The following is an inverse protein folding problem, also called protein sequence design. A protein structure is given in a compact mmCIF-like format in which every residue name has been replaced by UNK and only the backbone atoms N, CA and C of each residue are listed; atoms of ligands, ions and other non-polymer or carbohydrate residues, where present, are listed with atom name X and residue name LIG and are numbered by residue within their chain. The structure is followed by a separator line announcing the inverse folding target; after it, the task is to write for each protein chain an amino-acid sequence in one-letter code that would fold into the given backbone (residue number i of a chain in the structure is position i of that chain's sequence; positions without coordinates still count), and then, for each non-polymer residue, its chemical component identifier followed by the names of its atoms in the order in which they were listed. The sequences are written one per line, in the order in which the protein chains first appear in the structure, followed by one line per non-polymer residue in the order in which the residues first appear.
data_IF_547097237473
#
_entry.id   IF_547097237473
#
_cell.length_a   1.000
_cell.length_b   1.000
_cell.length_c   1.000
_cell.angle_alpha   90.00
_cell.angle_beta   90.00
_cell.angle_gamma   90.00
#
_symmetry.space_group_name_H-M   'P 1'
#
loop_
_entity.id
_entity.type
_entity.pdbx_description
1 polymer ?
#
# COMPACT_ATOMS: atom_id res chain seq x y z
N UNK A 1 7.45 9.75 25.49
CA UNK A 1 8.16 8.82 24.65
C UNK A 1 9.69 8.81 24.27
N UNK A 2 10.38 7.45 24.85
CA UNK A 2 11.70 7.54 24.34
C UNK A 2 11.52 7.25 22.86
N UNK A 3 12.70 8.30 22.19
CA UNK A 3 12.75 8.24 21.11
C UNK A 3 14.28 7.08 20.67
N UNK A 4 15.05 8.03 21.75
CA UNK A 4 16.76 7.85 21.32
C UNK A 4 16.83 7.37 22.65
N UNK A 5 17.96 6.12 22.70
CA UNK A 5 18.72 5.88 23.88
C UNK A 5 20.90 6.12 23.03
N UNK A 6 21.12 7.01 24.06
CA UNK A 6 23.10 7.03 23.34
C UNK A 6 23.91 6.14 24.08
N UNK A 7 24.50 5.02 24.14
CA UNK A 7 25.13 4.42 24.21
C UNK A 7 26.58 4.91 24.34
N UNK A 8 27.02 5.81 25.65
CA UNK A 8 28.12 5.92 25.63
C UNK A 8 29.38 4.60 26.28
N UNK A 9 30.48 4.44 25.68
CA UNK A 9 31.28 2.87 25.88
C UNK A 9 31.96 3.34 27.14
N UNK A 10 32.30 2.59 27.99
CA UNK A 10 33.34 2.96 29.03
C UNK A 10 34.81 3.38 29.00
N UNK A 11 35.26 3.27 27.60
CA UNK A 11 36.68 3.91 27.28
C UNK A 11 36.56 4.93 26.16
N UNK A 12 35.27 5.69 26.57
CA UNK A 12 34.72 6.88 25.67
C UNK A 12 36.03 7.76 26.33
N UNK A 13 35.80 7.97 27.37
CA UNK A 13 36.58 9.23 28.32
C UNK A 13 38.31 8.75 27.95
N UNK A 14 38.66 8.01 27.90
CA UNK A 14 40.04 7.60 27.57
C UNK A 14 40.50 7.60 25.86
N UNK A 15 39.89 7.24 25.22
CA UNK A 15 39.86 7.88 24.21
C UNK A 15 39.76 9.11 23.27
N UNK A 16 38.79 9.65 24.17
CA UNK A 16 38.70 11.16 23.38
C UNK A 16 40.09 11.85 24.04
N UNK A 17 40.44 11.68 25.32
CA UNK A 17 41.77 12.09 26.00
C UNK A 17 42.77 12.03 25.38
N UNK A 18 42.99 10.43 24.83
CA UNK A 18 44.26 10.44 23.69
C UNK A 18 43.78 10.36 22.37
N UNK A 19 42.93 11.27 22.11
CA UNK A 19 42.44 12.24 20.65
C UNK A 19 42.61 10.53 19.68
N UNK A 20 42.01 9.87 20.02
CA UNK A 20 41.31 8.64 18.85
C UNK A 20 39.89 9.28 18.10
N UNK A 21 39.90 8.31 17.59
CA UNK A 21 38.27 7.69 17.15
C UNK A 21 37.69 7.33 17.68
N UNK A 22 36.20 7.89 18.08
CA UNK A 22 35.69 7.28 19.64
C UNK A 22 34.42 6.87 18.88
N UNK A 23 33.52 5.64 19.66
CA UNK A 23 32.34 5.19 19.27
C UNK A 23 31.42 5.28 19.78
N UNK A 24 30.42 5.57 19.35
CA UNK A 24 29.14 5.22 19.91
C UNK A 24 27.65 5.04 19.22
N UNK A 25 27.15 4.25 20.28
CA UNK A 25 25.82 3.49 19.74
C UNK A 25 24.83 4.51 20.46
N UNK A 26 23.82 4.41 18.63
CA UNK A 26 22.01 5.31 19.16
C UNK A 26 21.73 4.46 18.54
N UNK A 27 21.07 4.03 19.98
CA UNK A 27 19.32 3.09 19.42
C UNK A 27 18.23 4.19 19.51
N UNK A 28 17.75 4.23 18.45
CA UNK A 28 16.49 4.51 17.97
C UNK A 28 15.70 3.85 18.33
N UNK A 29 14.44 4.34 18.80
CA UNK A 29 13.03 3.50 18.94
C UNK A 29 12.13 4.19 18.02
N UNK A 30 11.44 3.00 16.61
CA UNK A 30 10.79 3.49 15.79
C UNK A 30 9.47 3.00 16.01
N UNK A 31 8.29 3.94 16.33
CA UNK A 31 6.82 3.32 16.68
C UNK A 31 5.95 2.91 15.37
N UNK A 32 6.41 4.04 14.44
CA UNK A 32 5.51 4.32 13.29
C UNK A 32 6.81 4.74 12.14
N UNK A 33 6.76 4.26 10.88
CA UNK A 33 7.41 4.36 10.24
C UNK A 33 6.27 5.44 8.64
N UNK A 34 6.18 6.83 9.29
CA UNK A 34 5.71 7.46 7.87
C UNK A 34 7.10 8.17 7.18
N UNK A 35 6.80 8.40 5.72
CA UNK A 35 6.88 9.36 4.60
C UNK A 35 7.20 10.70 5.08
N UNK A 36 6.49 11.39 6.10
CA UNK A 36 6.38 12.69 6.20
C UNK A 36 7.13 12.78 7.83
N UNK A 37 7.36 11.98 8.35
CA UNK A 37 8.32 12.08 9.44
C UNK A 37 8.67 10.68 10.40
N UNK A 38 9.52 11.06 11.06
CA UNK A 38 9.98 9.31 11.70
C UNK A 38 11.21 10.39 12.86
N UNK A 39 11.62 9.97 14.03
CA UNK A 39 12.54 10.33 15.03
C UNK A 39 13.62 10.78 14.76
N UNK A 40 14.36 10.32 13.23
CA UNK A 40 15.66 10.85 13.23
C UNK A 40 15.93 12.83 13.01
N UNK A 41 15.38 13.35 12.86
CA UNK A 41 15.50 14.89 13.46
C UNK A 41 15.73 15.08 14.08
N UNK A 42 15.53 14.44 15.94
CA UNK A 42 16.53 14.38 16.32
C UNK A 42 17.23 13.57 16.77
N UNK A 43 17.59 12.28 16.77
CA UNK A 43 18.88 11.77 16.28
C UNK A 43 20.11 12.04 15.68
N UNK A 44 19.65 12.73 14.25
CA UNK A 44 20.63 13.82 13.68
C UNK A 44 21.42 14.57 14.22
N UNK A 45 20.51 15.32 14.94
CA UNK A 45 20.65 16.73 15.65
C UNK A 45 21.96 16.45 16.59
N UNK A 46 21.36 15.64 17.72
CA UNK A 46 21.97 14.94 18.92
C UNK A 46 23.85 14.71 18.43
N UNK A 47 23.54 13.91 17.51
CA UNK A 47 24.83 13.31 17.11
C UNK A 47 25.62 14.77 16.33
N UNK A 48 25.02 15.36 15.16
CA UNK A 48 26.19 16.59 15.21
C UNK A 48 26.28 17.81 16.44
N UNK A 49 25.69 17.51 17.55
CA UNK A 49 26.15 18.48 18.60
C UNK A 49 27.67 17.62 19.14
N UNK A 50 27.31 16.16 19.11
CA UNK A 50 28.50 15.46 19.69
C UNK A 50 29.70 15.47 18.89
N UNK A 51 29.22 15.58 17.89
CA UNK A 51 30.69 15.62 16.46
C UNK A 51 31.51 17.06 16.77
N UNK A 52 29.99 17.92 16.74
CA UNK A 52 30.96 19.28 16.95
C UNK A 52 31.43 19.03 18.26
N UNK A 53 31.50 19.19 19.02
CA UNK A 53 31.63 19.21 20.50
C UNK A 53 32.99 18.31 20.60
N UNK A 54 33.43 17.36 20.19
CA UNK A 54 34.29 16.54 20.19
C UNK A 54 35.63 17.00 19.14
N UNK A 55 35.37 17.48 17.85
CA UNK A 55 35.48 18.10 17.05
C UNK A 55 36.19 19.62 17.38
N UNK A 56 35.89 20.44 17.98
CA UNK A 56 36.40 21.89 18.75
C UNK A 56 37.34 21.45 19.81
N UNK A 57 37.07 20.41 20.72
CA UNK A 57 37.98 20.17 21.69
C UNK A 57 39.19 19.06 20.92
N UNK A 58 39.43 18.75 19.67
CA UNK A 58 40.52 18.48 19.53
C UNK A 58 41.57 19.54 18.46
N UNK A 59 40.57 20.51 18.26
CA UNK A 59 40.96 21.47 17.69
C UNK A 59 41.97 22.14 18.71
N UNK A 60 41.87 22.53 19.58
CA UNK A 60 42.06 23.89 21.17
C UNK A 60 43.75 22.95 21.34
N UNK A 61 43.92 21.88 21.03
CA UNK A 61 45.38 21.97 21.25
C UNK A 61 45.84 20.91 20.39
N UNK A 62 47.27 21.04 20.12
CA UNK A 62 48.30 20.32 19.42
C UNK A 62 47.74 19.20 18.44
N UNK A 63 48.50 18.82 17.12
CA UNK A 63 48.50 18.32 16.45
C UNK A 63 47.58 17.08 16.45
N UNK A 64 46.15 16.35 16.22
CA UNK A 64 45.74 15.42 15.68
C UNK A 64 45.53 15.32 14.37
N UNK A 65 45.49 13.67 13.77
CA UNK A 65 44.95 13.72 12.44
C UNK A 65 43.84 13.92 12.02
N UNK A 66 44.09 15.08 10.52
CA UNK A 66 43.24 15.79 10.31
C UNK A 66 41.76 15.13 9.90
N UNK A 67 42.17 13.79 9.57
CA UNK A 67 40.60 12.41 9.32
C UNK A 67 40.01 12.56 11.39
N UNK A 68 40.71 12.49 11.76
CA UNK A 68 39.99 12.35 13.71
C UNK A 68 39.56 13.39 13.68
N UNK A 69 40.44 15.04 13.25
CA UNK A 69 39.20 16.14 13.38
C UNK A 69 37.91 16.23 12.94
N UNK A 70 37.82 15.89 11.33
CA UNK A 70 37.02 16.14 10.87
C UNK A 70 36.06 15.04 11.05
N UNK A 71 36.26 13.48 11.00
CA UNK A 71 35.48 12.57 11.85
C UNK A 71 35.38 11.68 12.73
N UNK A 72 35.65 12.51 14.30
CA UNK A 72 36.07 12.24 15.41
C UNK A 72 35.30 10.86 16.28
N UNK A 73 33.66 10.75 15.79
CA UNK A 73 33.05 9.89 16.14
C UNK A 73 32.73 8.86 14.76
N UNK A 74 32.80 7.81 15.55
CA UNK A 74 32.58 6.30 14.76
C UNK A 74 31.01 5.94 14.78
N UNK A 75 30.06 6.11 14.31
CA UNK A 75 28.58 5.95 15.00
C UNK A 75 28.36 4.43 14.43
N UNK A 76 27.77 3.50 15.61
CA UNK A 76 27.22 2.73 15.33
C UNK A 76 25.59 2.63 15.28
N UNK A 77 24.47 3.06 14.45
CA UNK A 77 23.66 3.16 14.67
C UNK A 77 22.48 1.80 15.19
N UNK A 78 21.87 1.70 15.73
CA UNK A 78 20.57 0.36 15.81
C UNK A 78 19.48 1.30 16.03
N UNK A 79 18.83 0.34 15.18
CA UNK A 79 16.98 0.98 15.12
C UNK A 79 16.32 -0.41 15.75
N UNK A 80 15.23 -0.09 16.73
CA UNK A 80 14.82 -0.96 17.01
C UNK A 80 13.02 -0.57 16.61
N UNK A 81 12.39 -1.32 15.70
CA UNK A 81 11.21 -1.32 15.12
C UNK A 81 10.20 -1.44 16.48
N UNK A 82 9.55 -0.85 16.89
CA UNK A 82 8.56 -1.51 18.05
C UNK A 82 7.73 -1.80 17.22
N UNK A 83 6.70 -1.91 16.46
CA UNK A 83 5.95 -2.70 15.97
C UNK A 83 5.64 -4.18 15.42
N UNK A 84 7.41 -4.56 15.34
CA UNK A 84 7.73 -5.50 14.67
C UNK A 84 8.42 -6.64 15.65
N UNK A 85 9.18 -5.44 17.01
CA UNK A 85 10.31 -6.55 17.98
C UNK A 85 11.47 -6.69 16.94
N UNK A 86 11.89 -6.01 16.68
CA UNK A 86 13.33 -6.12 15.47
C UNK A 86 14.12 -5.76 15.48
N UNK A 87 15.41 -5.34 15.81
CA UNK A 87 16.57 -4.64 15.91
C UNK A 87 17.65 -4.47 14.56
N UNK A 88 17.49 -3.82 13.90
CA UNK A 88 18.17 -3.55 12.69
C UNK A 88 19.41 -2.48 12.55
N UNK A 89 20.54 -2.78 12.48
CA UNK A 89 22.05 -1.88 12.30
C UNK A 89 22.03 -1.52 11.04
N UNK A 90 22.13 -0.19 11.07
CA UNK A 90 22.20 0.79 9.92
C UNK A 90 21.39 2.15 9.90
N UNK A 91 22.26 2.62 8.61
CA UNK A 91 21.75 4.07 8.98
C UNK A 91 20.07 4.51 9.22
N UNK A 92 19.95 4.86 10.11
CA UNK A 92 17.60 5.56 10.21
C UNK A 92 17.39 6.26 9.12
N UNK A 93 17.93 6.85 8.48
CA UNK A 93 17.49 7.50 7.51
C UNK A 93 17.15 6.29 6.44
N UNK A 94 18.40 5.85 5.94
CA UNK A 94 17.64 4.81 4.89
C UNK A 94 17.15 3.78 5.00
N UNK A 95 16.91 3.29 6.47
CA UNK A 95 15.72 2.34 7.00
C UNK A 95 14.42 2.91 6.89
N UNK A 96 14.28 4.28 7.06
CA UNK A 96 12.90 5.23 7.16
C UNK A 96 12.18 5.59 5.65
N UNK A 97 13.65 5.78 4.76
CA UNK A 97 13.03 5.93 3.48
C UNK A 97 12.26 4.94 2.72
N UNK A 98 13.70 3.78 2.65
CA UNK A 98 13.21 2.37 2.33
C UNK A 98 11.63 2.21 3.06
N UNK A 99 11.38 1.75 4.43
CA UNK A 99 10.36 1.06 4.56
C UNK A 99 9.02 2.31 4.49
N UNK A 100 9.34 3.38 4.19
CA UNK A 100 8.55 4.51 4.57
C UNK A 100 7.58 4.20 3.18
N UNK A 101 8.85 4.73 1.83
CA UNK A 101 8.80 4.43 0.60
C UNK A 101 7.60 2.83 0.36
N UNK A 102 8.13 1.71 1.02
CA UNK A 102 7.64 0.29 0.76
C UNK A 102 5.55 0.70 1.23
N UNK A 103 5.66 0.97 2.28
CA UNK A 103 4.36 1.54 3.14
C UNK A 103 3.81 2.19 2.40
N UNK A 104 4.24 3.18 1.77
CA UNK A 104 3.69 4.15 0.58
C UNK A 104 2.62 3.56 -0.39
N UNK A 105 4.33 2.49 -1.17
CA UNK A 105 3.78 2.56 -2.70
C UNK A 105 3.27 1.20 -2.93
N UNK A 106 3.13 -0.03 -1.62
CA UNK A 106 2.26 -1.41 -1.37
C UNK A 106 0.82 -1.14 -1.75
N UNK A 107 0.59 0.03 -1.13
CA UNK A 107 -1.05 0.32 -1.35
C UNK A 107 -1.46 0.83 -2.14
N UNK A 108 -0.70 1.57 -2.90
CA UNK A 108 -1.35 2.59 -4.28
C UNK A 108 -1.31 1.16 -5.12
N UNK A 109 -0.52 0.46 -5.45
CA UNK A 109 -0.16 -0.97 -6.43
C UNK A 109 -1.41 -1.63 -6.26
N UNK A 110 -2.22 -1.72 -5.29
CA UNK A 110 -3.07 -2.45 -4.94
C UNK A 110 -4.24 -2.04 -4.92
N UNK A 111 -4.32 -0.57 -5.19
CA UNK A 111 -5.71 0.61 -5.55
C UNK A 111 -5.61 0.41 -7.11
N UNK A 112 -4.25 0.43 -7.74
CA UNK A 112 -4.04 0.34 -9.17
C UNK A 112 -5.08 -1.14 -9.11
N UNK A 113 -4.48 -2.03 -8.77
CA UNK A 113 -4.86 -3.81 -9.16
C UNK A 113 -6.13 -3.62 -9.01
N UNK A 114 -7.06 -3.16 -8.07
CA UNK A 114 -8.72 -3.00 -7.99
C UNK A 114 -8.96 -2.68 -8.96
N UNK A 115 -8.80 -1.40 -9.57
CA UNK A 115 -9.22 -0.26 -10.74
C UNK A 115 -8.89 -1.23 -11.90
N UNK A 116 -7.73 -1.77 -11.92
CA UNK A 116 -7.75 -2.75 -13.67
C UNK A 116 -8.48 -3.78 -13.45
N UNK A 117 -9.00 -4.29 -12.04
CA UNK A 117 -9.88 -5.35 -12.51
C UNK A 117 -11.58 -4.91 -12.25
N UNK A 118 -11.66 -4.03 -12.27
CA UNK A 118 -12.93 -2.99 -12.11
C UNK A 118 -13.05 -2.72 -14.19
N UNK A 119 -12.09 -1.88 -14.65
CA UNK A 119 -12.43 -2.02 -15.91
C UNK A 119 -11.65 -3.08 -17.06
N UNK A 120 -11.23 -4.67 -16.89
CA UNK A 120 -11.34 -5.73 -17.28
C UNK A 120 -12.86 -5.93 -17.21
N UNK A 121 -13.61 -6.35 -16.02
CA UNK A 121 -14.45 -6.89 -15.95
C UNK A 121 -15.53 -5.92 -16.63
N UNK A 122 -15.99 -4.43 -16.26
CA UNK A 122 -17.01 -3.57 -16.74
C UNK A 122 -16.86 -3.73 -18.76
N UNK A 123 -15.23 -3.54 -18.77
CA UNK A 123 -15.14 -3.40 -20.60
C UNK A 123 -15.56 -4.94 -21.12
N UNK A 124 -15.54 -5.49 -20.99
CA UNK A 124 -15.74 -7.28 -21.21
C UNK A 124 -17.39 -7.53 -21.09
N UNK A 125 -17.75 -7.07 -19.97
CA UNK A 125 -19.35 -6.76 -19.75
C UNK A 125 -20.33 -6.45 -20.94
N UNK A 126 -19.58 -5.11 -20.97
CA UNK A 126 -20.13 -4.03 -21.83
C UNK A 126 -19.96 -4.34 -23.06
N UNK A 127 -18.84 -4.93 -23.76
CA UNK A 127 -18.71 -5.51 -25.10
C UNK A 127 -19.89 -6.45 -25.01
N UNK A 128 -20.37 -7.62 -24.79
CA UNK A 128 -21.53 -8.43 -24.60
C UNK A 128 -22.87 -7.68 -24.88
N UNK A 129 -22.57 -6.52 -23.58
CA UNK A 129 -24.14 -5.63 -23.79
C UNK A 129 -24.28 -5.26 -25.49
N UNK A 130 -23.33 -4.51 -25.55
CA UNK A 130 -23.45 -4.14 -26.85
C UNK A 130 -23.60 -4.68 -28.00
N UNK A 131 -22.67 -6.05 -28.28
CA UNK A 131 -23.29 -6.77 -29.04
C UNK A 131 -24.57 -7.45 -28.79
N UNK A 132 -25.14 -7.15 -27.60
CA UNK A 132 -26.39 -7.81 -27.51
C UNK A 132 -26.35 -9.80 -27.30
N UNK A 133 -25.34 -9.91 -27.36
CA UNK A 133 -25.03 -11.45 -26.67
C UNK A 133 -25.31 -12.18 -25.55
N UNK A 134 -26.02 -10.75 -24.92
CA UNK A 134 -26.28 -11.15 -23.52
C UNK A 134 -27.54 -11.16 -23.79
N UNK A 135 -28.48 -10.59 -24.44
CA UNK A 135 -30.08 -10.71 -24.86
C UNK A 135 -29.96 -12.48 -25.36
N UNK A 136 -29.22 -12.63 -26.13
CA UNK A 136 -28.96 -14.22 -26.83
C UNK A 136 -29.03 -15.32 -26.18
N UNK A 137 -27.80 -14.30 -24.88
CA UNK A 137 -27.80 -16.10 -23.63
C UNK A 137 -28.67 -16.27 -23.19
N UNK A 138 -29.95 -15.16 -22.45
CA UNK A 138 -30.75 -14.81 -21.75
C UNK A 138 -32.08 -15.42 -22.29
N UNK A 139 -32.14 -16.10 -23.75
CA UNK A 139 -33.15 -16.66 -24.36
C UNK A 139 -33.08 -18.18 -24.36
N UNK A 140 -31.67 -18.86 -24.49
CA UNK A 140 -31.33 -20.44 -23.97
C UNK A 140 -31.65 -21.07 -22.62
N UNK A 141 -32.36 -21.84 -22.06
CA UNK A 141 -33.03 -22.69 -21.11
C UNK A 141 -32.02 -22.67 -20.28
N UNK A 142 -31.15 -22.20 -20.04
CA UNK A 142 -30.26 -21.42 -18.80
C UNK A 142 -30.75 -21.36 -17.44
N UNK A 143 -30.35 -21.33 -16.59
CA UNK A 143 -30.39 -20.13 -15.06
C UNK A 143 -29.81 -18.90 -15.15
N UNK A 144 -30.21 -18.13 -14.97
CA UNK A 144 -29.63 -16.78 -15.01
C UNK A 144 -28.36 -16.88 -13.93
N UNK A 145 -28.37 -17.67 -12.78
CA UNK A 145 -27.58 -17.50 -12.46
C UNK A 145 -26.21 -18.35 -12.51
N UNK A 146 -26.60 -19.30 -13.05
CA UNK A 146 -25.41 -19.91 -13.83
C UNK A 146 -24.64 -19.16 -14.55
N UNK A 147 -25.87 -18.44 -15.73
CA UNK A 147 -24.91 -17.70 -16.78
C UNK A 147 -23.98 -16.52 -16.23
N UNK A 148 -24.32 -15.96 -14.76
CA UNK A 148 -23.86 -14.79 -14.37
C UNK A 148 -22.27 -15.51 -13.80
N UNK A 149 -22.78 -16.81 -12.49
CA UNK A 149 -21.70 -17.56 -12.31
C UNK A 149 -20.47 -17.42 -13.24
N UNK A 150 -20.71 -17.93 -14.40
CA UNK A 150 -19.48 -18.36 -15.21
C UNK A 150 -19.04 -17.32 -15.82
N UNK A 151 -19.88 -15.94 -15.89
CA UNK A 151 -19.10 -14.65 -16.49
C UNK A 151 -17.87 -13.83 -15.64
N UNK A 152 -18.67 -14.51 -14.44
CA UNK A 152 -17.61 -14.05 -12.90
C UNK A 152 -16.69 -15.39 -12.62
N UNK A 153 -16.74 -15.91 -12.83
CA UNK A 153 -15.39 -17.20 -12.72
C UNK A 153 -14.46 -16.56 -13.75
N UNK A 154 -14.73 -16.70 -14.90
CA UNK A 154 -13.94 -16.26 -15.85
C UNK A 154 -13.60 -14.62 -15.68
N UNK A 155 -13.99 -13.64 -15.42
CA UNK A 155 -13.97 -12.08 -15.41
C UNK A 155 -12.99 -12.70 -13.72
N UNK A 156 -13.05 -13.10 -13.02
CA UNK A 156 -12.30 -13.07 -11.72
C UNK A 156 -10.86 -14.06 -11.68
N UNK A 157 -10.86 -15.05 -13.12
CA UNK A 157 -9.69 -15.67 -13.57
C UNK A 157 -8.92 -14.69 -13.83
N UNK A 158 -9.24 -14.39 -15.49
CA UNK A 158 -9.20 -13.13 -15.78
C UNK A 158 -7.91 -12.07 -15.14
N UNK A 159 -8.57 -11.56 -13.99
CA UNK A 159 -8.33 -10.63 -13.27
C UNK A 159 -7.45 -11.08 -12.25
N UNK A 160 -7.31 -12.50 -11.97
CA UNK A 160 -6.21 -13.34 -10.76
C UNK A 160 -4.97 -12.88 -12.02
N UNK A 161 -4.99 -13.42 -12.97
CA UNK A 161 -3.79 -13.42 -14.07
C UNK A 161 -3.53 -12.23 -14.21
N UNK A 162 -3.98 -11.26 -14.40
CA UNK A 162 -3.91 -9.80 -14.57
C UNK A 162 -3.31 -9.20 -13.82
N UNK A 163 -3.51 -9.31 -12.04
CA UNK A 163 -3.06 -8.95 -10.65
C UNK A 163 -1.91 -9.40 -10.72
N UNK A 164 -1.42 -11.22 -11.14
CA UNK A 164 -0.34 -11.74 -11.14
C UNK A 164 0.39 -10.69 -11.84
N UNK A 165 0.37 -10.66 -13.17
CA UNK A 165 1.45 -9.55 -14.08
C UNK A 165 1.27 -7.98 -13.61
N UNK A 166 0.23 -7.84 -12.90
CA UNK A 166 0.39 -5.96 -12.65
C UNK A 166 1.70 -6.59 -11.38
N UNK A 167 1.31 -7.38 -10.44
CA UNK A 167 2.63 -7.26 -9.51
C UNK A 167 4.16 -7.50 -10.17
N UNK A 168 4.07 -8.58 -11.09
CA UNK A 168 5.36 -9.05 -11.42
C UNK A 168 6.24 -7.56 -12.22
N UNK A 169 5.31 -7.19 -12.90
CA UNK A 169 5.32 -5.97 -13.91
C UNK A 169 5.77 -4.92 -12.53
N UNK A 170 5.22 -4.22 -11.54
CA UNK A 170 6.07 -4.08 -10.59
C UNK A 170 7.48 -4.01 -10.09
N UNK A 171 7.30 -5.96 -9.61
CA UNK A 171 8.50 -5.86 -9.33
C UNK A 171 9.51 -5.81 -10.40
N UNK A 172 9.65 -6.23 -11.51
CA UNK A 172 10.42 -5.65 -12.21
C UNK A 172 10.55 -4.11 -12.54
N UNK A 173 9.64 -3.02 -12.33
CA UNK A 173 9.80 -2.18 -12.30
C UNK A 173 10.67 -1.39 -11.21
N UNK A 174 10.59 -2.08 -9.93
CA UNK A 174 11.30 -1.61 -8.73
C UNK A 174 12.55 -1.86 -8.36
N UNK A 175 13.06 -3.33 -9.54
CA UNK A 175 14.14 -3.79 -9.36
C UNK A 175 15.31 -2.66 -10.51
N UNK A 176 14.42 -2.67 -11.48
CA UNK A 176 15.28 -1.79 -12.43
C UNK A 176 15.07 -0.19 -12.12
N UNK A 177 14.41 0.42 -11.16
CA UNK A 177 14.22 1.87 -10.65
C UNK A 177 15.25 1.58 -9.41
N UNK A 178 15.51 0.24 -9.02
CA UNK A 178 16.51 0.28 -7.56
C UNK A 178 17.63 0.24 -8.53
N UNK A 179 18.00 -0.46 -9.36
CA UNK A 179 19.72 -0.36 -10.09
C UNK A 179 19.99 0.98 -10.75
N UNK A 180 19.09 1.52 -11.40
CA UNK A 180 19.28 2.89 -11.88
C UNK A 180 19.67 4.16 -11.84
N UNK A 181 18.93 4.08 -9.83
CA UNK A 181 18.90 5.22 -9.23
C UNK A 181 20.07 4.99 -8.46
N UNK A 182 20.82 4.36 -8.33
CA UNK A 182 22.22 4.14 -7.37
C UNK A 182 23.00 4.43 -8.55
N UNK A 183 23.20 4.90 -9.27
CA UNK A 183 24.41 5.39 -10.16
C UNK A 183 24.56 6.82 -10.30
N UNK A 184 23.95 7.69 -9.45
CA UNK A 184 24.42 9.18 -9.79
C UNK A 184 25.21 9.22 -8.71
N UNK A 185 27.16 8.93 -9.21
CA UNK A 185 27.97 9.53 -8.88
C UNK A 185 28.26 10.93 -8.05
N UNK A 186 28.16 11.33 -6.78
CA UNK A 186 28.93 11.92 -6.13
C UNK A 186 29.19 11.76 -4.65
N UNK A 187 31.03 11.80 -5.04
CA UNK A 187 32.24 11.21 -4.17
C UNK A 187 31.59 11.07 -2.59
N UNK A 188 30.82 12.43 -2.38
CA UNK A 188 30.73 12.71 -1.25
C UNK A 188 29.26 11.97 -0.23
N UNK A 189 28.26 11.23 -1.22
CA UNK A 189 27.20 11.37 -0.43
C UNK A 189 26.95 9.70 0.02
N UNK A 190 26.80 9.53 0.77
CA UNK A 190 26.88 7.95 1.46
C UNK A 190 25.68 7.28 0.24
N UNK A 191 26.55 6.12 -0.33
CA UNK A 191 25.79 5.21 -1.34
C UNK A 191 24.10 4.97 -0.91
N UNK A 192 23.12 5.87 -1.45
CA UNK A 192 21.43 5.90 -1.41
C UNK A 192 21.01 4.15 -2.07
N UNK A 193 21.89 2.88 -1.52
CA UNK A 193 21.51 2.14 -1.48
C UNK A 193 20.30 1.71 -0.99
N UNK A 194 19.43 1.45 -1.41
CA UNK A 194 17.71 0.80 -0.38
C UNK A 194 18.17 -0.44 0.45
N UNK A 195 17.80 0.03 1.73
CA UNK A 195 18.04 -0.77 2.95
C UNK A 195 17.25 -2.45 2.39
N UNK A 196 18.63 -3.50 2.70
CA UNK A 196 17.98 -4.71 2.29
C UNK A 196 17.07 -5.28 3.50
N UNK A 197 15.55 -5.00 2.59
CA UNK A 197 14.03 -5.24 3.15
C UNK A 197 14.05 -6.65 3.70
N UNK A 198 15.04 -7.58 3.34
CA UNK A 198 14.82 -8.99 3.67
C UNK A 198 14.60 -9.10 4.84
N UNK A 199 15.24 -8.14 6.44
CA UNK A 199 15.52 -8.03 7.48
C UNK A 199 13.80 -7.51 8.21
N UNK A 200 12.94 -6.63 7.24
CA UNK A 200 11.80 -6.22 7.51
C UNK A 200 10.63 -7.45 6.23
N UNK A 201 10.98 -8.34 6.68
CA UNK A 201 9.98 -9.25 5.74
C UNK A 201 8.68 -9.43 6.46
N UNK A 202 7.64 -9.43 5.61
CA UNK A 202 6.32 -10.23 6.02
C UNK A 202 6.45 -11.52 6.41
N UNK A 203 6.28 -11.65 7.18
CA UNK A 203 5.66 -13.25 7.96
C UNK A 203 5.17 -13.68 7.00
N UNK A 204 5.00 -15.38 6.98
CA UNK A 204 4.69 -15.94 5.97
C UNK A 204 3.19 -15.94 6.03
N UNK A 205 2.45 -16.32 7.75
CA UNK A 205 1.34 -16.09 8.16
C UNK A 205 0.72 -14.75 7.78
N UNK A 206 0.99 -13.41 7.50
CA UNK A 206 1.10 -11.94 7.18
C UNK A 206 0.55 -12.06 5.81
N UNK A 207 1.32 -13.00 4.83
CA UNK A 207 1.57 -13.30 3.64
C UNK A 207 0.60 -13.72 2.65
N UNK A 208 0.27 -14.93 3.56
CA UNK A 208 -0.99 -15.56 3.75
C UNK A 208 -2.55 -14.96 3.74
N UNK A 209 -2.33 -13.92 5.02
CA UNK A 209 -3.71 -13.05 4.74
C UNK A 209 -4.13 -12.25 3.87
N UNK A 210 -3.16 -11.69 3.97
CA UNK A 210 -2.69 -10.56 2.29
C UNK A 210 -3.26 -11.07 1.06
N UNK A 211 -3.00 -12.28 0.77
CA UNK A 211 -3.06 -13.14 -0.68
C UNK A 211 -5.01 -13.34 -0.32
N UNK A 212 -5.34 -13.73 0.77
CA UNK A 212 -6.46 -14.29 0.72
C UNK A 212 -7.58 -13.02 0.73
N UNK A 213 -7.16 -11.13 1.23
CA UNK A 213 -7.45 -10.34 1.54
C UNK A 213 -7.54 -9.57 0.13
N UNK A 214 -6.29 -10.10 -0.51
CA UNK A 214 -6.46 -9.67 -2.42
C UNK A 214 -7.46 -9.99 -2.86
N UNK A 215 -7.49 -11.36 -2.98
CA UNK A 215 -8.34 -12.56 -3.76
C UNK A 215 -10.06 -12.46 -3.74
N UNK A 216 -10.25 -11.64 -2.45
CA UNK A 216 -11.79 -11.72 -1.24
C UNK A 216 -11.82 -9.76 -2.23
N UNK A 217 -11.27 -8.97 -2.59
CA UNK A 217 -10.99 -7.39 -2.99
C UNK A 217 -10.78 -7.93 -4.38
N UNK A 218 -10.35 -8.85 -4.82
CA UNK A 218 -10.21 -9.07 -6.49
C UNK A 218 -11.94 -9.13 -6.78
N UNK A 219 -12.47 -10.34 -6.37
CA UNK A 219 -13.96 -10.83 -6.15
C UNK A 219 -14.96 -9.26 -6.57
N UNK A 220 -14.87 -8.54 -5.02
CA UNK A 220 -15.61 -7.57 -4.99
C UNK A 220 -15.36 -6.74 -6.26
N UNK A 221 -14.44 -6.86 -6.44
CA UNK A 221 -13.54 -5.63 -7.70
C UNK A 221 -14.20 -5.99 -9.21
N UNK A 222 -14.07 -7.13 -9.21
CA UNK A 222 -14.87 -7.61 -10.49
C UNK A 222 -16.21 -7.53 -10.59
N UNK A 223 -16.77 -7.73 -9.54
CA UNK A 223 -18.42 -8.05 -9.25
C UNK A 223 -19.17 -6.51 -9.53
N UNK A 224 -18.29 -5.42 -9.12
CA UNK A 224 -18.42 -3.92 -9.06
C UNK A 224 -18.53 -3.91 -10.98
N UNK A 225 -17.49 -3.85 -11.47
CA UNK A 225 -16.91 -3.98 -12.84
C UNK A 225 -18.24 -4.55 -13.78
N UNK A 226 -18.44 -5.95 -13.41
CA UNK A 226 -19.72 -6.88 -14.34
C UNK A 226 -20.89 -5.46 -14.17
N UNK A 227 -21.26 -5.39 -12.67
CA UNK A 227 -22.79 -4.28 -12.26
C UNK A 227 -22.45 -3.18 -13.63
N UNK A 228 -20.80 -2.65 -13.63
CA UNK A 228 -21.09 -0.93 -14.64
C UNK A 228 -21.19 -1.45 -15.70
N UNK A 229 -20.66 -2.72 -16.20
CA UNK A 229 -20.73 -3.15 -17.82
C UNK A 229 -22.28 -3.85 -18.10
N UNK A 230 -23.15 -4.28 -17.32
CA UNK A 230 -24.28 -4.68 -17.64
C UNK A 230 -25.19 -3.29 -17.89
N UNK A 231 -25.02 -2.26 -16.72
CA UNK A 231 -25.96 -0.99 -17.28
C UNK A 231 -25.12 -0.05 -18.26
N UNK A 232 -24.24 -0.34 -18.93
CA UNK A 232 -23.40 0.35 -20.03
C UNK A 232 -24.47 -0.11 -21.32
N UNK A 233 -24.95 0.56 -22.34
CA UNK A 233 -25.02 0.61 -23.37
C UNK A 233 -23.42 0.37 -24.69
N UNK A 234 -22.84 0.60 -24.42
CA UNK A 234 -21.57 0.84 -25.35
C UNK A 234 -20.03 0.47 -24.01
N UNK A 235 -19.07 -0.05 -25.14
CA UNK A 235 -17.60 0.28 -24.17
C UNK A 235 -17.52 1.75 -23.63
N UNK A 236 -17.49 2.51 -24.08
CA UNK A 236 -16.93 4.20 -23.81
C UNK A 236 -17.71 4.64 -22.73
N UNK A 237 -19.67 4.29 -22.79
CA UNK A 237 -19.74 4.91 -21.24
C UNK A 237 -19.65 3.68 -20.05
N UNK A 238 -18.96 2.59 -20.26
CA UNK A 238 -18.60 1.59 -19.53
C UNK A 238 -17.55 2.19 -19.08
N UNK A 239 -16.34 2.73 -20.06
CA UNK A 239 -15.53 3.15 -19.83
C UNK A 239 -15.38 4.58 -18.63
N UNK A 240 -16.48 5.57 -19.19
CA UNK A 240 -16.66 6.69 -18.19
C UNK A 240 -17.31 6.29 -17.03
N UNK A 241 -18.09 5.53 -17.13
CA UNK A 241 -18.57 5.09 -15.63
C UNK A 241 -17.56 4.33 -14.34
N UNK A 242 -16.29 3.85 -15.08
CA UNK A 242 -15.19 3.30 -14.27
C UNK A 242 -14.77 4.40 -13.78
N UNK A 243 -14.59 5.83 -14.17
CA UNK A 243 -13.57 6.99 -13.63
C UNK A 243 -13.92 6.81 -12.35
N UNK A 244 -15.04 7.16 -12.08
CA UNK A 244 -15.86 7.41 -11.00
C UNK A 244 -15.87 6.65 -10.17
N UNK A 245 -16.07 5.47 -10.51
CA UNK A 245 -16.32 4.00 -9.34
C UNK A 245 -14.80 3.85 -8.90
N UNK A 246 -13.59 4.39 -9.90
CA UNK A 246 -11.96 4.29 -9.79
C UNK A 246 -11.43 5.43 -8.56
N UNK A 247 -11.94 6.59 -8.20
CA UNK A 247 -12.18 7.65 -7.28
C UNK A 247 -12.88 7.28 -6.29
N UNK A 248 -13.70 6.14 -6.30
CA UNK A 248 -14.56 5.35 -5.06
C UNK A 248 -13.21 4.34 -4.45
N UNK A 249 -12.47 3.90 -4.99
CA UNK A 249 -11.27 2.91 -4.94
C UNK A 249 -10.16 3.82 -4.08
N UNK A 250 -9.97 5.07 -4.71
CA UNK A 250 -8.99 5.40 -4.30
C UNK A 250 -9.15 6.59 -3.36
N UNK A 251 -10.05 7.27 -3.06
CA UNK A 251 -10.64 8.05 -1.95
C UNK A 251 -10.36 7.29 -0.21
N UNK A 252 -10.89 5.90 -0.34
CA UNK A 252 -10.51 5.44 1.08
C UNK A 252 -9.33 4.76 0.96
N UNK A 253 -8.59 4.71 -0.09
CA UNK A 253 -7.39 3.69 0.10
C UNK A 253 -6.22 4.60 0.15
N UNK A 254 -6.15 5.92 -0.19
CA UNK A 254 -5.20 6.99 0.17
C UNK A 254 -5.75 7.61 1.77
N UNK A 255 -7.01 7.53 1.85
CA UNK A 255 -7.37 7.73 3.49
C UNK A 255 -6.77 7.01 4.35
N UNK A 256 -6.82 5.95 3.78
CA UNK A 256 -5.94 4.19 4.79
C UNK A 256 -4.75 4.23 4.69
N UNK A 257 -4.09 4.47 3.65
CA UNK A 257 -2.41 4.38 3.07
C UNK A 257 -1.66 5.44 4.10
N UNK A 258 -2.54 6.53 4.03
CA UNK A 258 -1.53 7.86 4.70
C UNK A 258 -2.37 7.93 6.18
N UNK A 259 -3.07 7.43 6.30
CA UNK A 259 -3.77 8.11 7.85
C UNK A 259 -2.68 6.76 8.84
N UNK A 260 -2.17 8.10 10.36
CA UNK A 260 -2.11 7.09 11.14
C UNK A 260 -2.97 5.85 11.67
N UNK A 261 -2.91 4.34 11.73
CA UNK A 261 -3.94 3.42 12.22
C UNK A 261 -3.74 3.87 13.67
N UNK A 262 -3.30 4.83 14.73
CA UNK A 262 -3.57 5.00 16.19
C UNK A 262 -4.39 6.06 16.29
N UNK A 263 -4.94 6.76 14.91
CA UNK A 263 -5.75 8.27 14.99
C UNK A 263 -7.31 7.78 15.00
N UNK A 264 -7.42 6.39 14.76
CA UNK A 264 -8.68 5.46 14.73
C UNK A 264 -9.31 4.81 15.54
N UNK A 265 -10.45 5.05 16.23
CA UNK A 265 -10.94 4.44 17.04
C UNK A 265 -11.20 2.85 17.06
N UNK A 266 -11.11 1.87 17.73
CA UNK A 266 -11.24 0.51 17.67
C UNK A 266 -12.24 0.40 16.55
N UNK A 267 -13.19 0.71 16.55
CA UNK A 267 -14.35 0.67 15.78
C UNK A 267 -14.48 1.01 14.09
N UNK A 268 -13.65 2.35 14.18
CA UNK A 268 -13.62 2.57 12.92
C UNK A 268 -12.68 1.59 12.06
N UNK A 269 -11.65 1.50 13.08
CA UNK A 269 -10.35 0.56 12.58
C UNK A 269 -11.21 -1.21 12.31
N UNK A 270 -11.52 -1.02 12.74
CA UNK A 270 -12.52 -2.45 12.87
C UNK A 270 -13.39 -2.77 11.00
N UNK A 271 -14.04 -1.39 11.37
CA UNK A 271 -14.85 -1.32 10.09
C UNK A 271 -14.35 -1.54 8.77
N UNK A 272 -13.02 -0.68 8.90
CA UNK A 272 -11.90 -0.50 7.49
C UNK A 272 -11.20 -1.75 7.37
N UNK A 273 -11.21 -2.61 8.54
CA UNK A 273 -10.34 -3.95 8.02
C UNK A 273 -11.53 -5.08 7.62
N UNK A 274 -13.08 -4.65 8.09
CA UNK A 274 -13.73 -5.61 7.13
C UNK A 274 -14.20 -5.08 5.79
N UNK A 275 -14.12 -4.22 5.41
CA UNK A 275 -14.36 -3.43 3.96
C UNK A 275 -13.23 -4.12 2.59
N UNK A 276 -13.72 -4.98 1.51
CA UNK A 276 -12.80 -6.13 1.14
C UNK A 276 -12.21 -4.53 0.15
N UNK A 277 -12.46 -3.56 0.26
CA UNK A 277 -11.43 -2.38 -0.86
C UNK A 277 -10.39 -1.98 0.04
N UNK A 278 -10.71 -1.68 1.44
CA UNK A 278 -9.35 -0.97 2.16
C UNK A 278 -8.79 -2.15 3.10
N UNK A 279 -9.15 -2.96 3.24
CA UNK A 279 -8.55 -4.72 3.97
C UNK A 279 -7.11 -4.86 3.42
N UNK A 280 -6.93 -4.76 2.01
CA UNK A 280 -5.23 -5.49 1.92
C UNK A 280 -4.18 -4.54 2.08
N UNK A 281 -5.23 -3.58 1.69
CA UNK A 281 -4.25 -1.88 1.98
C UNK A 281 -3.75 -1.83 3.39
N UNK A 282 -4.93 -2.08 4.19
CA UNK A 282 -4.14 -1.96 5.47
C UNK A 282 -3.56 -3.15 6.33
N UNK A 283 -3.50 -4.39 5.45
CA UNK A 283 -2.96 -5.54 5.70
C UNK A 283 -1.26 -5.28 5.63
N UNK A 284 -0.96 -4.82 4.61
CA UNK A 284 0.13 -4.57 3.56
C UNK A 284 0.91 -3.69 4.53
N UNK A 285 0.23 -2.48 4.52
CA UNK A 285 0.40 -1.41 5.17
C UNK A 285 1.25 -1.66 6.60
N UNK A 286 0.08 -2.00 7.02
CA UNK A 286 0.81 -2.99 8.45
C UNK A 286 1.67 -4.11 9.35
N UNK A 287 1.35 -4.85 7.65
CA UNK A 287 2.78 -6.19 8.21
C UNK A 287 4.12 -5.71 7.22
N UNK A 288 4.42 -4.17 7.18
CA UNK A 288 5.58 -3.80 6.59
C UNK A 288 6.06 -3.14 8.14
N UNK A 289 5.11 -1.99 9.14
CA UNK A 289 4.89 -1.32 10.22
C UNK A 289 5.06 -2.25 11.24
N UNK A 290 4.39 -3.38 11.66
CA UNK A 290 3.76 -3.88 12.93
C UNK A 290 3.25 -5.42 11.94
N UNK A 291 3.15 -6.27 13.53
CA UNK A 291 2.28 -7.43 13.45
C UNK A 291 0.59 -7.39 13.40
N UNK A 292 0.62 -8.30 12.49
CA UNK A 292 -0.92 -7.91 12.14
C UNK A 292 -1.89 -7.89 13.54
N UNK A 293 -3.07 -7.53 13.91
CA UNK A 293 -3.98 -7.71 14.57
C UNK A 293 -4.07 -9.07 15.13
N UNK A 294 -4.42 -10.18 16.35
CA UNK A 294 -5.19 -11.21 16.16
C UNK A 294 -6.69 -11.58 15.40
N UNK A 295 -7.73 -9.94 15.86
CA UNK A 295 -8.43 -10.62 14.85
C UNK A 295 -8.58 -10.60 14.00
N UNK A 296 -7.66 -10.64 12.83
CA UNK A 296 -7.31 -10.35 11.79
C UNK A 296 -7.97 -11.71 10.63
N UNK A 297 -8.31 -13.03 11.10
CA UNK A 297 -9.02 -14.03 10.93
C UNK A 297 -10.79 -13.53 10.71
N UNK A 298 -10.83 -13.18 11.43
CA UNK A 298 -12.68 -12.44 12.19
C UNK A 298 -12.80 -11.27 10.57
N UNK A 299 -12.01 -10.41 10.86
CA UNK A 299 -12.20 -9.50 9.63
C UNK A 299 -12.21 -9.69 8.18
N UNK A 300 -11.28 -10.96 7.67
CA UNK A 300 -11.23 -11.68 7.12
C UNK A 300 -12.69 -12.07 6.16
N UNK A 301 -13.26 -13.01 7.17
CA UNK A 301 -14.28 -13.95 7.05
C UNK A 301 -15.24 -12.58 6.43
N UNK A 302 -15.35 -11.74 7.46
CA UNK A 302 -16.79 -10.68 7.24
C UNK A 302 -16.06 -10.26 5.58
N UNK A 303 -14.89 -9.76 5.38
CA UNK A 303 -14.54 -9.39 3.89
C UNK A 303 -14.93 -10.13 2.82
N UNK A 304 -14.94 -11.65 3.00
CA UNK A 304 -15.25 -12.57 2.08
C UNK A 304 -17.01 -12.60 1.90
N UNK A 305 -17.73 -12.53 3.35
CA UNK A 305 -19.07 -12.69 2.82
C UNK A 305 -19.36 -10.95 2.37
N UNK A 306 -18.92 -10.37 2.97
CA UNK A 306 -19.78 -8.78 2.01
C UNK A 306 -19.03 -9.06 -0.02
N UNK A 307 -17.73 -9.76 -0.03
CA UNK A 307 -17.58 -10.10 -1.14
C UNK A 307 -18.73 -11.31 -2.09
N UNK A 308 -19.41 -12.10 -1.28
CA UNK A 308 -19.95 -12.90 -1.66
C UNK A 308 -21.58 -12.30 -2.18
N UNK A 309 -21.78 -11.25 -0.60
CA UNK A 309 -22.98 -10.80 -0.62
C UNK A 309 -23.07 -9.54 -1.59
N UNK A 310 -21.98 -9.35 -2.23
CA UNK A 310 -22.11 -7.99 -3.01
C UNK A 310 -22.51 -8.90 -4.52
N UNK A 311 -22.08 -10.17 -4.87
CA UNK A 311 -21.85 -11.12 -5.94
C UNK A 311 -23.62 -11.39 -5.89
N UNK A 312 -24.07 -12.05 -4.34
CA UNK A 312 -25.39 -12.69 -4.48
C UNK A 312 -26.20 -11.33 -4.92
N UNK A 313 -26.32 -10.02 -4.50
CA UNK A 313 -27.11 -8.97 -4.81
C UNK A 313 -26.95 -7.99 -6.21
N UNK A 314 -25.81 -8.73 -7.36
CA UNK A 314 -25.73 -8.56 -8.50
C UNK A 314 -26.20 -9.74 -9.22
N UNK A 315 -26.32 -11.17 -8.80
CA UNK A 315 -26.98 -11.88 -9.59
C UNK A 315 -28.86 -11.46 -9.19
N UNK A 316 -28.90 -11.38 -8.19
CA UNK A 316 -30.58 -10.55 -8.35
C UNK A 316 -30.61 -9.35 -9.33
N UNK A 317 -30.38 -8.29 -9.31
CA UNK A 317 -29.82 -7.16 -10.56
C UNK A 317 -30.22 -7.63 -11.44
N UNK A 318 -29.29 -8.77 -11.75
CA UNK A 318 -29.21 -9.28 -13.57
C UNK A 318 -30.80 -9.77 -13.93
N UNK A 319 -32.02 -9.95 -13.50
CA UNK A 319 -32.98 -10.19 -13.86
C UNK A 319 -33.41 -9.19 -15.04
N UNK A 320 -33.81 -9.63 -16.09
CA UNK A 320 -33.77 -8.69 -17.40
C UNK A 320 -34.51 -7.93 -17.35
N UNK A 321 -35.91 -7.56 -16.23
CA UNK A 321 -37.15 -6.89 -15.59
C UNK A 321 -36.06 -5.91 -15.08
N UNK A 322 -35.02 -6.13 -14.19
CA UNK A 322 -34.99 -5.32 -13.29
C UNK A 322 -33.70 -4.28 -14.34
N UNK A 323 -33.01 -5.00 -15.04
CA UNK A 323 -31.65 -4.69 -15.71
C UNK A 323 -32.59 -3.54 -16.94
N UNK A 324 -33.41 -3.73 -17.50
CA UNK A 324 -34.11 -3.55 -18.82
C UNK A 324 -35.09 -2.07 -18.37
N UNK A 325 -35.75 -2.36 -16.67
CA UNK A 325 -36.13 -0.94 -15.99
C UNK A 325 -35.46 -0.21 -15.69
N UNK A 326 -34.40 -0.89 -14.87
CA UNK A 326 -33.08 0.65 -14.68
C UNK A 326 -32.59 1.13 -15.54
N UNK A 327 -31.91 0.79 -16.97
CA UNK A 327 -31.57 1.72 -17.48
C UNK A 327 -32.60 2.02 -18.77
N UNK A 328 -33.60 1.78 -18.60
CA UNK A 328 -34.90 2.63 -19.38
C UNK A 328 -35.48 3.61 -18.20
N UNK A 329 -35.09 3.72 -17.26
CA UNK A 329 -35.41 4.82 -15.85
C UNK A 329 -33.94 5.92 -16.26
N UNK A 330 -32.96 5.23 -16.11
CA UNK A 330 -31.52 6.12 -16.38
C UNK A 330 -31.81 6.86 -17.62
N UNK A 331 -31.64 6.18 -18.70
CA UNK A 331 -32.02 6.76 -20.09
C UNK A 331 -33.41 8.11 -19.85
N UNK A 332 -34.42 7.96 -19.14
CA UNK A 332 -35.35 8.76 -18.89
C UNK A 332 -35.05 9.98 -18.35
N UNK A 333 -34.24 9.76 -16.73
CA UNK A 333 -33.31 10.79 -16.58
C UNK A 333 -32.34 11.67 -16.97
N UNK A 334 -31.91 10.98 -17.95
CA UNK A 334 -30.70 11.27 -18.70
C UNK A 334 -31.61 13.04 -19.36
N UNK A 335 -32.56 12.04 -20.18
CA UNK A 335 -33.47 12.91 -21.07
C UNK A 335 -34.48 14.08 -20.39
N UNK A 336 -34.37 14.12 -19.29
CA UNK A 336 -34.87 14.87 -18.37
C UNK A 336 -34.23 16.55 -18.02
N UNK A 337 -32.90 15.46 -17.58
CA UNK A 337 -31.30 16.50 -17.27
C UNK A 337 -31.38 17.27 -18.86
N UNK A 338 -31.23 16.92 -20.15
CA UNK A 338 -31.12 17.55 -21.36
C UNK A 338 -32.25 18.58 -21.66
N UNK A 339 -33.34 18.42 -21.36
CA UNK A 339 -35.04 19.18 -21.64
C UNK A 339 -34.93 20.10 -20.79
N UNK A 340 -33.95 20.62 -19.57
CA UNK A 340 -34.19 21.35 -18.50
C UNK A 340 -32.61 22.56 -18.89
N UNK A 341 -31.51 21.88 -19.46
CA UNK A 341 -30.88 23.00 -20.18
C UNK A 341 -30.99 23.76 -21.29
N UNK A 342 -32.34 23.34 -21.94
CA UNK A 342 -32.45 24.04 -23.26
C UNK A 342 -34.08 25.14 -22.85
N UNK A 343 -34.21 25.44 -21.65
CA UNK A 343 -35.30 26.31 -21.29
C UNK A 343 -34.58 27.32 -20.43
#
# INVERSE_FOLDING_TARGET
DLELVLIIPPDFSEKVSSRERVKLYALNIIEEVSMFGGPTAKTTRVERLIEKYIGEKYIEGARAPYETIVNPVAEESINYLKGKDVLITGNPFLLMTSVGFASFFMPLILMIIAVTVIQLSATSMAVENEEKTLETLLTFPVSRMHILLSKLLGSFLVSVVGSILNILGYVAYMYIFSTTFTVTETPSSPEVSFFDLSSVMISTQDLVYIVISMVATILFTATLGLIIGAFSSDVRIAGTLVGPLSMAVFIPGYFVAFASLKMFSPEVKALLYCIPLTQPIIMVKQAMTSRLPPETPVYLIVSIVCSIAALYITARIFSLETLSNIQWKLKRIRKRKHRGEEE
#
